data_IF_429063257149
#
_entry.id   IF_429063257149
#
_cell.length_a   1.000
_cell.length_b   1.000
_cell.length_c   1.000
_cell.angle_alpha   90.00
_cell.angle_beta   90.00
_cell.angle_gamma   90.00
#
_symmetry.space_group_name_H-M   'P 1'
#
loop_
_entity.id
_entity.type
_entity.pdbx_description
1 polymer ?
#
# COMPACT_ATOMS: atom_id res chain seq x y z
N UNK A 1 7.21 4.21 -12.75
CA UNK A 1 8.17 3.24 -12.18
C UNK A 1 9.62 3.59 -11.92
N UNK A 2 10.26 3.24 -10.93
CA UNK A 2 11.38 3.69 -10.81
C UNK A 2 12.38 2.61 -10.37
N UNK A 3 13.69 2.20 -11.20
CA UNK A 3 14.56 1.45 -11.30
C UNK A 3 16.10 1.42 -10.90
N UNK A 4 16.48 0.84 -9.99
CA UNK A 4 17.74 0.89 -9.23
C UNK A 4 18.90 -0.16 -9.25
N UNK A 5 20.07 0.03 -9.86
CA UNK A 5 21.18 -1.16 -9.52
C UNK A 5 21.18 -1.68 -8.23
N UNK A 6 20.91 -1.19 -7.31
CA UNK A 6 21.40 -1.46 -5.90
C UNK A 6 20.67 -1.12 -4.65
N UNK A 7 20.54 -1.25 -3.35
CA UNK A 7 19.94 -1.33 -2.62
C UNK A 7 20.73 0.43 -2.06
N UNK A 8 21.84 0.78 -1.80
CA UNK A 8 22.02 2.14 -1.55
C UNK A 8 21.81 3.21 -2.79
N UNK A 9 21.36 2.90 -3.90
CA UNK A 9 20.36 4.13 -4.68
C UNK A 9 19.16 4.42 -4.72
N UNK A 10 18.42 2.87 -4.46
CA UNK A 10 17.45 2.46 -4.02
C UNK A 10 17.03 3.70 -3.00
N UNK A 11 17.80 3.35 -2.23
CA UNK A 11 16.74 4.03 -0.51
C UNK A 11 17.49 5.26 -0.72
N UNK A 12 18.66 5.50 -0.99
CA UNK A 12 18.57 7.52 -1.38
C UNK A 12 17.46 8.18 -2.26
N UNK A 13 17.09 7.24 -3.51
CA UNK A 13 15.75 7.94 -4.30
C UNK A 13 14.66 7.67 -3.72
N UNK A 14 14.18 6.41 -2.59
CA UNK A 14 12.78 6.65 -1.71
C UNK A 14 12.86 8.01 -0.89
N UNK A 15 14.08 7.98 -0.19
CA UNK A 15 14.26 9.14 0.94
C UNK A 15 14.54 10.21 0.39
N UNK A 16 14.44 11.05 -0.57
CA UNK A 16 14.76 11.87 -1.52
C UNK A 16 13.45 11.92 -2.04
N UNK A 17 12.57 11.00 -2.89
CA UNK A 17 10.74 11.34 -3.30
C UNK A 17 9.85 11.23 -2.08
N UNK A 18 10.15 10.83 -0.87
CA UNK A 18 9.96 10.72 0.71
C UNK A 18 9.75 12.27 1.06
N UNK A 19 11.03 12.66 1.01
CA UNK A 19 10.94 13.94 1.41
C UNK A 19 10.02 15.25 0.95
N UNK A 20 10.32 15.25 -0.54
CA UNK A 20 9.74 15.80 -1.39
C UNK A 20 8.21 16.22 -1.11
N UNK A 21 7.56 14.77 -0.99
CA UNK A 21 6.00 14.35 -0.76
C UNK A 21 5.68 14.14 0.56
N UNK A 22 6.02 14.61 1.28
CA UNK A 22 5.93 14.09 2.91
C UNK A 22 4.54 14.40 3.43
N UNK A 23 3.87 15.45 2.57
CA UNK A 23 2.38 15.45 2.94
C UNK A 23 1.62 15.03 2.58
N UNK A 24 1.86 14.42 1.50
CA UNK A 24 0.86 13.65 0.96
C UNK A 24 1.01 12.02 1.08
N UNK A 25 2.43 11.48 1.49
CA UNK A 25 2.98 10.44 0.82
C UNK A 25 2.24 9.43 1.28
N UNK A 26 1.79 8.51 1.00
CA UNK A 26 1.27 7.52 1.86
C UNK A 26 2.07 5.93 0.92
N UNK A 27 2.59 5.26 1.69
CA UNK A 27 4.06 4.61 1.92
C UNK A 27 3.44 2.52 1.87
N UNK A 28 4.40 1.77 1.23
CA UNK A 28 3.58 0.38 0.93
C UNK A 28 4.97 0.00 1.26
N UNK A 29 5.64 -0.34 2.12
CA UNK A 29 6.94 -1.27 2.45
C UNK A 29 6.68 -2.14 3.37
N UNK A 30 7.82 -2.91 3.65
CA UNK A 30 8.51 -3.69 4.72
C UNK A 30 8.49 -2.82 6.15
N UNK A 31 9.35 -1.57 5.90
CA UNK A 31 9.80 -0.57 6.72
C UNK A 31 8.47 -0.29 7.46
N UNK A 32 7.28 -0.35 6.81
CA UNK A 32 6.27 0.21 7.47
C UNK A 32 5.39 -0.41 7.67
N UNK A 33 5.62 -1.73 8.39
CA UNK A 33 4.34 -2.63 8.55
C UNK A 33 3.07 -2.06 9.42
N UNK A 34 2.23 -2.68 9.11
CA UNK A 34 1.18 -2.90 9.76
C UNK A 34 1.03 -2.78 11.07
N UNK A 35 0.34 -1.81 12.32
CA UNK A 35 0.83 -2.02 14.07
C UNK A 35 -0.03 -3.78 14.14
N UNK A 36 0.87 -4.56 14.30
CA UNK A 36 0.60 -6.13 14.80
C UNK A 36 -0.80 -5.47 15.87
N UNK A 37 -1.06 -5.16 16.63
CA UNK A 37 -1.74 -5.17 17.87
C UNK A 37 -3.25 -4.48 17.83
N UNK A 38 -3.15 -3.76 16.50
CA UNK A 38 -4.65 -3.20 15.98
C UNK A 38 -5.25 -3.93 14.85
N UNK A 39 -6.70 -3.92 14.81
CA UNK A 39 -7.17 -4.50 13.47
C UNK A 39 -6.94 -4.25 12.83
N UNK A 40 -7.28 -4.66 11.18
CA UNK A 40 -7.17 -3.88 10.36
C UNK A 40 -8.04 -2.71 9.59
N UNK A 41 -9.29 -2.20 10.02
CA UNK A 41 -9.67 -1.43 10.07
C UNK A 41 -9.28 -0.33 10.13
N UNK A 42 -8.51 -0.70 11.73
CA UNK A 42 -7.77 0.62 12.40
C UNK A 42 -7.10 1.06 11.60
N UNK A 43 -5.85 0.22 11.19
CA UNK A 43 -4.64 0.38 10.56
C UNK A 43 -4.62 1.02 9.21
N UNK A 44 -5.51 1.04 8.73
CA UNK A 44 -6.14 1.48 7.64
C UNK A 44 -6.88 3.00 7.56
N UNK A 45 -7.90 3.07 8.66
CA UNK A 45 -8.72 4.53 8.87
C UNK A 45 -7.67 4.96 9.79
N UNK A 46 -6.53 5.08 10.66
CA UNK A 46 -5.83 5.58 11.77
C UNK A 46 -5.69 6.88 11.65
N UNK A 47 -5.51 7.51 9.79
CA UNK A 47 -4.80 8.50 9.77
C UNK A 47 -6.35 9.98 9.31
N UNK A 48 -7.14 8.86 8.69
CA UNK A 48 -8.67 9.66 8.92
C UNK A 48 -9.23 10.16 9.94
N UNK A 49 -9.23 8.94 10.68
CA UNK A 49 -9.58 9.46 11.94
C UNK A 49 -9.23 10.49 12.86
N UNK A 50 -8.22 10.86 12.53
CA UNK A 50 -7.00 11.41 13.14
C UNK A 50 -7.20 13.05 12.76
N UNK A 51 -7.14 12.94 11.32
CA UNK A 51 -7.30 14.55 10.42
C UNK A 51 -8.94 14.68 9.91
N UNK A 52 -9.91 14.07 9.92
CA UNK A 52 -11.00 14.23 9.97
C UNK A 52 -11.78 14.07 10.80
N UNK A 53 -11.52 13.81 12.05
CA UNK A 53 -12.10 12.94 13.29
C UNK A 53 -13.47 12.45 13.09
N UNK A 54 -13.57 11.26 12.33
CA UNK A 54 -14.36 10.24 11.96
C UNK A 54 -14.53 9.54 12.63
N UNK A 55 -15.87 9.18 13.38
CA UNK A 55 -16.43 8.14 14.17
C UNK A 55 -16.00 7.02 14.24
N UNK A 56 -15.66 6.08 14.81
CA UNK A 56 -15.53 4.56 14.94
C UNK A 56 -16.25 4.30 13.82
N UNK A 57 -17.56 3.56 14.05
CA UNK A 57 -18.76 2.99 13.42
C UNK A 57 -18.47 3.80 11.44
N UNK A 58 -18.45 5.32 11.69
CA UNK A 58 -18.27 5.53 9.99
C UNK A 58 -16.82 5.26 9.74
N UNK A 59 -15.83 4.96 10.33
CA UNK A 59 -14.44 4.83 9.75
C UNK A 59 -14.54 2.81 9.67
N UNK A 60 -14.90 2.14 10.38
CA UNK A 60 -15.04 0.85 9.69
C UNK A 60 -16.37 0.43 8.43
N UNK A 61 -17.39 1.35 8.14
CA UNK A 61 -18.17 1.30 7.31
C UNK A 61 -17.40 2.05 5.96
N UNK A 62 -16.57 2.77 5.81
CA UNK A 62 -15.44 3.84 4.86
C UNK A 62 -14.50 2.21 4.69
N UNK A 63 -14.10 1.38 5.58
CA UNK A 63 -12.48 0.66 5.36
C UNK A 63 -13.85 -0.72 4.51
N UNK A 64 -15.18 -0.97 5.41
CA UNK A 64 -15.80 -1.85 5.03
C UNK A 64 -15.80 -1.69 3.49
N UNK A 65 -16.11 -0.40 3.04
CA UNK A 65 -16.81 -0.30 1.27
C UNK A 65 -15.53 -0.69 0.15
N UNK A 66 -13.98 -0.47 0.67
CA UNK A 66 -12.93 -0.43 0.25
C UNK A 66 -12.25 -1.84 0.27
N UNK A 67 -12.43 -2.43 1.80
CA UNK A 67 -12.32 -4.18 1.65
C UNK A 67 -13.20 -5.15 0.84
N UNK A 68 -14.55 -4.17 0.48
CA UNK A 68 -15.37 -5.45 -0.32
C UNK A 68 -14.92 -5.16 -2.21
N UNK A 69 -14.50 -4.28 -2.42
CA UNK A 69 -14.01 -4.54 -3.74
C UNK A 69 -12.53 -5.05 -3.67
N UNK A 70 -12.03 -5.87 -2.99
CA UNK A 70 -11.44 -7.19 -3.48
C UNK A 70 -11.84 -8.01 -2.46
N UNK A 71 -12.75 -8.27 -2.25
CA UNK A 71 -13.62 -9.49 -1.69
C UNK A 71 -13.11 -10.13 -0.75
N UNK A 72 -12.43 -8.79 0.59
CA UNK A 72 -11.85 -9.06 1.68
C UNK A 72 -12.55 -8.68 2.73
N UNK A 73 -13.81 -8.57 2.80
CA UNK A 73 -14.54 -7.96 4.27
C UNK A 73 -14.31 -8.63 5.29
N UNK A 74 -13.61 -10.00 4.79
CA UNK A 74 -13.68 -10.65 6.74
C UNK A 74 -12.16 -10.66 7.48
N UNK A 75 -11.30 -9.52 6.63
CA UNK A 75 -10.04 -9.61 7.35
C UNK A 75 -10.54 -8.29 8.31
N UNK A 76 -11.30 -7.68 7.69
CA UNK A 76 -11.43 -6.18 8.64
C UNK A 76 -11.29 -6.49 9.93
N UNK A 77 -11.84 -7.82 11.32
CA UNK A 77 -11.29 -7.49 12.68
C UNK A 77 -10.26 -8.56 12.35
N UNK A 78 -9.23 -9.23 11.58
CA UNK A 78 -8.16 -9.82 11.65
C UNK A 78 -7.04 -8.98 12.03
N UNK A 79 -5.53 -9.16 12.67
CA UNK A 79 -4.67 -8.54 12.88
C UNK A 79 -3.31 -8.95 11.86
N UNK A 80 -2.51 -7.94 11.99
CA UNK A 80 -1.41 -8.48 10.79
C UNK A 80 -0.70 -10.12 10.92
N UNK A 81 -0.49 -10.40 11.95
CA UNK A 81 -0.20 -12.41 12.20
C UNK A 81 -1.31 -13.04 11.07
N UNK A 82 -2.28 -12.70 11.46
CA UNK A 82 -2.86 -13.28 10.37
C UNK A 82 -3.54 -13.93 9.13
N UNK A 83 -3.06 -12.50 8.80
CA UNK A 83 -3.09 -11.94 7.34
C UNK A 83 -2.19 -13.29 6.57
N UNK A 84 -2.97 -13.22 4.90
CA UNK A 84 -2.12 -13.90 3.86
C UNK A 84 -1.23 -12.82 3.50
N UNK A 85 0.12 -12.94 2.60
CA UNK A 85 0.99 -11.83 2.35
C UNK A 85 0.04 -10.91 1.28
N UNK A 86 -0.88 -10.96 0.27
CA UNK A 86 -1.85 -10.47 -0.92
C UNK A 86 -2.60 -10.07 0.53
N UNK A 87 -2.88 -10.46 1.23
CA UNK A 87 -3.82 -9.93 2.34
C UNK A 87 -3.83 -8.67 2.99
N UNK A 88 -2.27 -8.60 3.18
CA UNK A 88 -1.42 -7.52 3.75
C UNK A 88 -1.15 -6.45 2.69
N UNK A 89 -0.93 -7.02 1.94
CA UNK A 89 -0.48 -6.21 0.75
C UNK A 89 -1.65 -5.50 0.56
N UNK A 90 -3.06 -5.64 -0.04
CA UNK A 90 -4.28 -5.02 0.07
C UNK A 90 -4.28 -3.79 1.25
N UNK A 91 -4.46 -4.59 2.25
CA UNK A 91 -4.51 -3.68 3.64
C UNK A 91 -3.36 -2.13 3.72
N UNK A 92 -2.11 -2.41 3.68
CA UNK A 92 -1.35 -1.51 3.64
C UNK A 92 -1.24 -0.71 2.48
N UNK A 93 -1.50 -1.06 1.25
CA UNK A 93 -2.26 0.04 0.41
C UNK A 93 -3.39 0.56 0.61
N UNK A 94 -4.35 -0.17 0.79
CA UNK A 94 -5.74 0.81 1.38
C UNK A 94 -5.24 1.98 2.45
N UNK A 95 -3.97 1.50 3.33
CA UNK A 95 -4.39 2.47 4.30
C UNK A 95 -2.81 3.28 3.87
N UNK A 96 -2.12 3.45 2.84
CA UNK A 96 -1.67 4.08 1.71
C UNK A 96 -2.45 5.32 1.43
N UNK A 97 -3.37 4.60 0.72
CA UNK A 97 -4.35 5.35 -0.01
C UNK A 97 -5.13 6.52 0.90
N UNK A 98 -5.64 6.15 2.25
CA UNK A 98 -6.16 6.90 3.06
C UNK A 98 -5.45 8.47 3.31
N UNK A 99 -4.16 8.04 2.98
CA UNK A 99 -3.72 10.27 3.43
C UNK A 99 -4.16 10.76 2.20
N UNK A 100 -4.65 12.23 2.79
CA UNK A 100 -4.87 13.24 1.78
C UNK A 100 -4.38 13.26 0.79
N UNK A 101 -5.11 13.51 -0.60
CA UNK A 101 -4.31 13.66 -1.57
C UNK A 101 -3.05 12.99 -2.37
N UNK A 102 -3.23 11.74 -1.70
CA UNK A 102 -2.54 10.43 -1.57
C UNK A 102 -1.63 10.56 -2.77
N UNK A 103 0.31 10.16 -2.69
CA UNK A 103 0.66 10.01 -3.53
C UNK A 103 1.60 8.59 -3.09
N UNK A 104 1.01 7.28 -3.23
CA UNK A 104 1.19 6.01 -2.98
C UNK A 104 2.64 5.30 -3.57
N UNK A 105 3.54 5.47 -2.72
CA UNK A 105 4.86 4.62 -3.04
C UNK A 105 4.53 3.40 -2.33
N UNK A 106 5.27 2.35 -3.49
CA UNK A 106 5.31 1.12 -3.01
C UNK A 106 6.07 0.89 -3.41
N UNK A 107 7.31 0.57 -2.57
CA UNK A 107 8.68 0.29 -1.89
C UNK A 107 8.75 -1.53 -2.38
N UNK A 108 9.58 -2.14 -2.90
CA UNK A 108 9.69 -3.18 -3.60
C UNK A 108 8.71 -4.29 -3.51
N UNK A 109 8.08 -4.32 -4.50
CA UNK A 109 6.49 -5.12 -3.81
C UNK A 109 6.66 -6.09 -3.77
N UNK A 110 7.57 -7.31 -4.36
CA UNK A 110 7.83 -9.12 -4.36
C UNK A 110 8.67 -9.26 -3.13
N UNK A 111 9.03 -8.02 -2.40
CA UNK A 111 9.50 -8.84 -1.01
C UNK A 111 8.42 -8.64 0.20
N UNK A 112 6.97 -7.42 -0.52
CA UNK A 112 6.05 -8.01 0.35
C UNK A 112 4.81 -9.31 0.03
N UNK A 113 4.85 -9.53 -1.34
CA UNK A 113 4.11 -11.06 -2.06
C UNK A 113 5.53 -11.51 -2.46
N UNK A 114 5.63 -12.42 -2.28
CA UNK A 114 7.18 -13.07 -2.40
C UNK A 114 6.65 -13.98 -3.80
N UNK A 115 5.41 -14.93 -3.63
CA UNK A 115 4.78 -15.73 -4.34
C UNK A 115 4.36 -15.66 -5.41
N UNK A 116 4.34 -14.34 -5.75
CA UNK A 116 3.27 -14.02 -7.02
C UNK A 116 4.97 -13.89 -8.33
N UNK A 117 4.12 -14.28 -9.18
CA UNK A 117 5.57 -14.28 -10.55
C UNK A 117 5.59 -13.05 -11.07
N UNK A 118 4.76 -12.38 -11.32
CA UNK A 118 4.71 -11.00 -12.03
C UNK A 118 3.60 -9.91 -11.27
N UNK A 119 3.72 -8.91 -11.60
CA UNK A 119 3.09 -7.61 -11.47
C UNK A 119 1.27 -7.86 -11.88
N UNK A 120 1.05 -8.77 -12.34
CA UNK A 120 -0.44 -8.67 -12.47
C UNK A 120 -1.51 -8.74 -11.48
N UNK A 121 -1.22 -9.01 -10.21
CA UNK A 121 -1.95 -8.86 -8.68
C UNK A 121 -1.83 -7.57 -8.46
N UNK A 122 -0.29 -7.05 -8.56
CA UNK A 122 -0.11 -5.40 -7.79
C UNK A 122 -0.94 -4.02 -8.48
N UNK A 123 -1.15 -4.81 -10.49
CA UNK A 123 -2.48 -4.06 -11.11
C UNK A 123 -3.57 -3.96 -10.65
N UNK A 124 -3.93 -5.18 -10.54
CA UNK A 124 -5.58 -5.71 -9.74
C UNK A 124 -5.76 -4.59 -8.66
N UNK A 125 -4.98 -4.73 -8.01
CA UNK A 125 -5.22 -4.33 -6.72
C UNK A 125 -5.02 -2.90 -6.91
N UNK A 126 -4.20 -2.23 -7.71
CA UNK A 126 -4.45 -0.55 -7.86
C UNK A 126 -5.10 -0.40 -8.43
N UNK A 127 -5.82 -1.01 -9.52
CA UNK A 127 -6.82 -0.57 -10.69
C UNK A 127 -8.55 -0.71 -9.76
N UNK A 128 -8.43 -1.52 -8.76
CA UNK A 128 -9.35 -1.69 -7.85
C UNK A 128 -9.72 -0.28 -7.09
N UNK A 129 -8.34 0.31 -6.83
CA UNK A 129 -8.93 1.35 -5.58
C UNK A 129 -8.23 2.76 -6.36
N UNK A 130 -7.83 3.15 -7.82
CA UNK A 130 -7.48 3.56 -8.30
C UNK A 130 -7.81 5.33 -8.30
N UNK A 131 -9.19 5.40 -7.65
CA UNK A 131 -10.45 6.72 -7.34
C UNK A 131 -9.87 7.05 -5.81
N UNK A 132 -8.87 6.31 -5.19
CA UNK A 132 -8.55 6.64 -3.57
C UNK A 132 -7.30 7.30 -3.69
N UNK A 133 -6.16 7.78 -4.86
CA UNK A 133 -4.95 8.19 -4.69
C UNK A 133 -4.59 9.11 -5.72
N UNK A 134 -3.69 10.20 -6.14
CA UNK A 134 -3.75 10.64 -7.19
C UNK A 134 -2.70 10.35 -7.90
N UNK A 135 -1.51 9.83 -7.85
CA UNK A 135 -0.31 9.28 -7.87
C UNK A 135 -0.29 8.08 -7.81
N UNK A 136 0.57 7.00 -8.15
CA UNK A 136 1.30 5.81 -7.54
C UNK A 136 2.86 5.68 -8.22
N UNK A 137 3.38 5.77 -7.66
CA UNK A 137 5.09 5.34 -8.16
C UNK A 137 5.26 3.89 -6.90
N UNK A 138 6.35 3.25 -8.11
CA UNK A 138 6.69 1.95 -7.75
C UNK A 138 8.25 1.95 -7.67
N UNK A 139 9.23 1.74 -6.79
CA UNK A 139 10.29 1.54 -6.46
C UNK A 139 11.15 -0.16 -7.18
N UNK A 140 11.82 -0.40 -7.47
CA UNK A 140 12.10 -1.80 -7.36
C UNK A 140 13.91 -2.04 -7.86
N UNK A 141 14.29 -2.72 -7.72
CA UNK A 141 15.62 -3.25 -8.81
C UNK A 141 15.37 -3.38 -9.83
N UNK A 142 16.45 -2.76 -10.18
CA UNK A 142 16.45 -3.10 -12.22
C UNK A 142 17.09 -4.82 -12.46
N UNK A 143 16.76 -5.23 -11.58
CA UNK A 143 16.91 -7.04 -11.82
C UNK A 143 15.43 -7.46 -11.80
N UNK A 144 14.74 -6.85 -10.72
CA UNK A 144 12.86 -7.08 -11.04
C UNK A 144 12.00 -6.54 -12.41
N UNK A 145 12.56 -5.96 -12.80
CA UNK A 145 12.23 -5.63 -14.13
C UNK A 145 11.43 -6.29 -15.32
N UNK A 146 12.32 -8.14 -15.16
CA UNK A 146 11.53 -8.90 -16.48
C UNK A 146 9.52 -9.07 -15.30
N UNK A 147 9.64 -9.06 -14.38
CA UNK A 147 8.51 -9.10 -13.56
C UNK A 147 7.10 -8.57 -14.02
N UNK A 148 7.59 -7.06 -14.21
CA UNK A 148 6.59 -6.06 -14.75
C UNK A 148 6.40 -6.00 -15.93
N UNK A 149 5.22 -6.89 -16.55
CA UNK A 149 4.73 -7.28 -17.72
C UNK A 149 3.46 -6.10 -17.96
N UNK A 150 2.66 -5.38 -17.45
CA UNK A 150 1.69 -4.68 -17.34
C UNK A 150 1.93 -3.49 -17.17
N UNK A 151 2.72 -3.52 -16.00
CA UNK A 151 2.90 -2.08 -14.98
C UNK A 151 4.01 -1.58 -15.79
N UNK A 152 3.74 -0.60 -16.93
CA UNK A 152 5.05 0.24 -17.64
C UNK A 152 5.84 0.79 -16.50
N UNK A 153 7.41 0.54 -17.20
CA UNK A 153 8.46 0.71 -16.92
C UNK A 153 9.12 1.84 -17.38
#
# INVERSE_FOLDING_TARGET
MRLFEDEVTLGKGLNDFTAKNKKNLGLVSLDAPLISNLDVWVNIALIKQYHENLSADKAQELVLRYLTRYSLEDISNKRNPALTNRERFCAMLLRAAMVRDSIVVIDRPFTIIPDVQDDRFIYDALKAVDDSFKECHIFDYLWSKDRYRIIDV
#
